data_IF_301441870989
#
_entry.id   IF_301441870989
#
_cell.length_a   1.000
_cell.length_b   1.000
_cell.length_c   1.000
_cell.angle_alpha   90.00
_cell.angle_beta   90.00
_cell.angle_gamma   90.00
#
_symmetry.space_group_name_H-M   'P 1'
#
loop_
_entity.id
_entity.type
_entity.pdbx_description
1 polymer ?
#
# COMPACT_ATOMS: atom_id res chain seq x y z
N UNK A 1 6.75 9.29 -13.03
CA UNK A 1 7.35 7.65 -13.06
C UNK A 1 6.27 7.37 -14.30
N UNK A 2 6.91 6.17 -15.10
CA UNK A 2 6.26 5.75 -16.11
C UNK A 2 6.77 3.85 -16.52
N UNK A 3 5.41 3.70 -16.81
CA UNK A 3 5.18 2.13 -17.31
C UNK A 3 6.46 1.03 -17.92
N UNK A 4 6.73 0.19 -17.23
CA UNK A 4 7.69 -0.69 -17.61
C UNK A 4 6.97 -2.09 -17.54
N UNK A 5 8.08 -2.76 -18.74
CA UNK A 5 7.49 -4.15 -17.99
C UNK A 5 8.00 -4.96 -17.03
N UNK A 6 7.24 -6.09 -16.69
CA UNK A 6 7.65 -6.75 -15.97
C UNK A 6 8.88 -7.54 -15.35
N UNK A 7 9.96 -7.67 -16.42
CA UNK A 7 10.81 -8.10 -16.54
C UNK A 7 11.76 -6.80 -15.46
N UNK A 8 11.45 -5.81 -16.23
CA UNK A 8 12.33 -4.13 -15.85
C UNK A 8 12.21 -4.21 -14.21
N UNK A 9 10.65 -4.24 -13.79
CA UNK A 9 10.12 -4.18 -11.96
C UNK A 9 10.51 -5.49 -12.08
N UNK A 10 10.79 -6.48 -11.86
CA UNK A 10 11.31 -7.55 -10.94
C UNK A 10 12.83 -7.24 -10.90
N UNK A 11 13.39 -6.69 -12.11
CA UNK A 11 15.05 -6.53 -11.71
C UNK A 11 14.93 -5.11 -10.77
N UNK A 12 14.27 -4.63 -10.83
CA UNK A 12 14.41 -2.99 -10.00
C UNK A 12 14.03 -3.67 -8.77
N UNK A 13 12.86 -4.05 -8.30
CA UNK A 13 12.28 -3.98 -6.70
C UNK A 13 13.52 -5.38 -5.74
N UNK A 14 13.36 -6.31 -6.90
CA UNK A 14 14.66 -7.27 -6.28
C UNK A 14 16.12 -6.35 -5.77
N UNK A 15 16.84 -5.72 -6.73
CA UNK A 15 18.09 -4.68 -6.31
C UNK A 15 17.27 -3.87 -5.40
N UNK A 16 16.30 -3.22 -4.93
CA UNK A 16 15.46 -2.49 -3.97
C UNK A 16 15.45 -3.23 -2.65
N UNK A 17 15.24 -4.43 -2.60
CA UNK A 17 14.88 -5.24 -1.37
C UNK A 17 16.42 -5.69 -0.66
N UNK A 18 17.19 -6.06 -1.81
CA UNK A 18 18.60 -6.36 -1.42
C UNK A 18 19.58 -5.22 -0.65
N UNK A 19 19.11 -4.12 -0.83
CA UNK A 19 19.22 -2.82 -0.61
C UNK A 19 19.22 -2.44 0.59
N UNK A 20 17.66 -3.08 1.24
CA UNK A 20 17.10 -2.81 2.70
C UNK A 20 17.91 -3.30 3.34
N UNK A 21 18.62 -4.58 2.95
CA UNK A 21 19.53 -5.51 4.25
C UNK A 21 18.26 -6.21 5.16
N UNK A 22 18.43 -6.30 6.50
CA UNK A 22 17.16 -6.90 7.10
C UNK A 22 16.01 -6.25 7.13
N UNK A 23 15.76 -4.88 5.99
CA UNK A 23 14.06 -4.66 6.23
C UNK A 23 13.37 -4.95 4.70
N UNK A 24 14.29 -5.63 4.01
CA UNK A 24 13.79 -5.92 2.91
C UNK A 24 12.31 -7.15 2.55
N UNK A 25 12.11 -7.95 3.52
CA UNK A 25 11.20 -8.78 4.15
C UNK A 25 10.06 -8.01 3.73
N UNK A 26 9.76 -6.46 4.32
CA UNK A 26 8.63 -6.02 4.29
C UNK A 26 8.01 -5.05 3.17
N UNK A 27 8.61 -5.69 1.32
CA UNK A 27 8.21 -5.32 0.35
C UNK A 27 7.99 -6.58 -0.64
N UNK A 28 6.42 -6.99 -0.21
CA UNK A 28 6.61 -8.14 -1.39
C UNK A 28 6.87 -8.42 -2.66
N UNK A 29 7.07 -9.61 -3.03
CA UNK A 29 7.85 -9.42 -4.29
C UNK A 29 7.24 -10.87 -5.06
N UNK A 30 6.12 -10.25 -5.91
CA UNK A 30 5.41 -11.36 -6.41
C UNK A 30 6.60 -11.82 -7.86
N UNK A 31 5.97 -13.15 -8.10
CA UNK A 31 6.17 -13.76 -9.57
C UNK A 31 6.32 -13.19 -10.83
N UNK A 32 7.38 -13.21 -11.99
CA UNK A 32 7.24 -12.09 -12.96
C UNK A 32 5.86 -12.43 -13.76
N UNK A 33 5.29 -13.68 -13.91
CA UNK A 33 3.72 -13.71 -14.51
C UNK A 33 3.16 -13.25 -13.90
N UNK A 34 2.93 -12.79 -12.51
CA UNK A 34 1.97 -11.93 -11.90
C UNK A 34 2.33 -10.97 -12.60
N UNK A 35 3.41 -9.86 -12.28
CA UNK A 35 4.03 -8.68 -12.89
C UNK A 35 3.04 -8.19 -14.06
N UNK A 36 3.26 -9.76 -14.87
CA UNK A 36 2.62 -8.96 -16.10
C UNK A 36 0.94 -8.73 -16.25
N UNK A 37 0.26 -9.37 -15.04
CA UNK A 37 -1.05 -8.73 -15.23
C UNK A 37 -1.12 -7.67 -14.40
N UNK A 38 -0.16 -6.89 -13.86
CA UNK A 38 -0.03 -5.73 -13.48
C UNK A 38 0.08 -4.77 -13.61
N UNK A 39 -0.04 -3.27 -13.67
CA UNK A 39 0.72 -2.30 -14.44
C UNK A 39 2.00 -1.58 -13.04
N UNK A 40 3.29 -1.77 -14.03
CA UNK A 40 4.76 -1.44 -13.22
C UNK A 40 4.73 -0.54 -13.30
N UNK A 41 5.22 0.17 -12.49
CA UNK A 41 5.86 1.55 -12.38
C UNK A 41 7.55 1.73 -11.68
N UNK A 42 8.27 2.08 -12.52
CA UNK A 42 9.57 3.23 -11.52
C UNK A 42 9.80 4.65 -12.40
N UNK A 43 10.33 5.19 -11.70
CA UNK A 43 11.64 6.18 -11.70
C UNK A 43 12.64 5.97 -12.72
N UNK A 44 13.15 6.93 -13.50
CA UNK A 44 13.76 7.25 -14.70
C UNK A 44 15.30 6.90 -13.85
N UNK A 45 15.46 6.72 -12.76
CA UNK A 45 16.49 5.99 -12.16
C UNK A 45 16.56 4.51 -11.84
N UNK A 46 15.04 4.08 -11.84
CA UNK A 46 14.81 3.07 -11.42
C UNK A 46 14.94 2.63 -9.86
N UNK A 47 14.77 3.38 -8.90
CA UNK A 47 15.49 3.64 -7.86
C UNK A 47 13.89 3.40 -6.79
N UNK A 48 12.65 4.25 -7.40
CA UNK A 48 11.33 4.06 -6.74
C UNK A 48 10.43 2.81 -7.78
N UNK A 49 9.50 2.56 -7.05
CA UNK A 49 8.83 1.65 -7.53
C UNK A 49 7.17 1.33 -7.15
N UNK A 50 6.28 1.01 -8.25
CA UNK A 50 4.98 0.68 -7.59
C UNK A 50 4.59 -0.18 -8.58
N UNK A 51 3.48 -1.40 -8.14
CA UNK A 51 2.83 -2.23 -9.27
C UNK A 51 1.39 -2.04 -8.96
N UNK A 52 0.06 -2.18 -9.60
CA UNK A 52 -0.83 -1.76 -9.67
C UNK A 52 -1.81 -3.01 -9.91
N UNK A 53 -2.30 -3.74 -9.02
CA UNK A 53 -3.18 -4.87 -9.73
C UNK A 53 -4.48 -4.62 -10.58
N UNK A 54 -4.87 -5.47 -11.24
CA UNK A 54 -5.94 -5.21 -12.16
C UNK A 54 -7.43 -4.52 -11.62
N UNK A 55 -7.64 -4.95 -10.10
CA UNK A 55 -8.66 -4.12 -9.28
C UNK A 55 -8.08 -3.62 -8.71
N UNK A 56 -7.08 -2.80 -8.49
CA UNK A 56 -6.40 -1.38 -8.14
C UNK A 56 -5.79 -1.67 -6.77
N UNK A 57 -5.82 -2.91 -6.43
CA UNK A 57 -4.32 -3.26 -5.28
C UNK A 57 -3.16 -2.46 -5.45
N UNK A 58 -2.42 -1.98 -4.84
CA UNK A 58 -1.52 -1.03 -4.90
C UNK A 58 -0.38 -1.88 -4.15
N UNK A 59 0.36 -2.67 -4.43
CA UNK A 59 1.28 -3.62 -4.30
C UNK A 59 2.83 -3.25 -4.39
N UNK A 60 3.89 -3.41 -4.04
CA UNK A 60 5.60 -3.78 -4.38
C UNK A 60 5.39 -2.53 -4.19
N UNK A 61 5.32 -1.61 -2.80
CA UNK A 61 5.92 -0.05 -3.56
C UNK A 61 7.59 -0.05 -2.36
N UNK A 62 8.01 0.36 -3.14
CA UNK A 62 9.81 0.57 -2.69
C UNK A 62 10.14 2.18 -3.25
N UNK A 63 11.26 2.35 -2.83
CA UNK A 63 12.17 3.19 -2.38
C UNK A 63 13.27 2.97 -2.39
N UNK A 64 14.32 3.36 -3.03
CA UNK A 64 16.10 3.14 -2.91
C UNK A 64 16.44 4.71 -2.72
N UNK A 65 16.33 5.87 -3.64
CA UNK A 65 16.66 6.83 -3.93
C UNK A 65 17.29 7.81 -2.48
N UNK A 66 16.90 7.60 -1.53
CA UNK A 66 17.76 8.09 -0.29
C UNK A 66 16.89 9.12 -0.23
N UNK A 67 15.91 9.79 -0.91
CA UNK A 67 15.40 10.95 -0.92
C UNK A 67 14.32 10.84 0.34
N UNK A 68 14.17 11.59 0.93
CA UNK A 68 12.68 12.08 1.98
C UNK A 68 11.78 12.06 1.33
N UNK A 69 10.46 11.38 2.00
CA UNK A 69 9.36 11.91 1.17
C UNK A 69 8.64 11.26 -0.53
N UNK A 70 9.66 10.01 -0.97
CA UNK A 70 9.34 9.37 -1.74
C UNK A 70 7.68 9.03 -1.76
N UNK A 71 7.22 8.80 -1.07
CA UNK A 71 5.76 8.56 -0.96
C UNK A 71 4.84 9.52 -1.26
N UNK A 72 5.13 10.81 -0.93
CA UNK A 72 4.54 11.92 -1.43
C UNK A 72 4.37 12.23 -3.07
N UNK A 73 5.28 10.94 -3.88
CA UNK A 73 4.96 10.99 -5.33
C UNK A 73 4.60 9.87 -5.51
N UNK A 74 4.92 8.62 -4.67
CA UNK A 74 3.86 7.10 -5.40
C UNK A 74 2.84 7.47 -5.55
N UNK A 75 2.06 7.50 -3.50
CA UNK A 75 0.81 7.73 -3.46
C UNK A 75 -0.10 8.48 -4.12
N UNK A 76 -0.27 9.52 -4.93
CA UNK A 76 -0.85 10.37 -5.49
C UNK A 76 -0.48 10.07 -6.98
N UNK A 77 0.28 9.47 -7.46
CA UNK A 77 0.67 8.67 -8.76
C UNK A 77 -0.14 7.16 -8.57
N UNK A 78 -0.04 6.55 -7.76
CA UNK A 78 -0.53 5.21 -7.64
C UNK A 78 -1.96 5.25 -7.94
N UNK A 79 -2.33 6.68 -7.36
CA UNK A 79 -3.61 6.45 -7.22
C UNK A 79 -4.71 7.43 -8.59
N UNK A 80 -3.69 8.08 -8.84
CA UNK A 80 -4.02 8.75 -10.79
C UNK A 80 -4.02 7.42 -11.53
N UNK A 81 -3.49 6.77 -11.44
CA UNK A 81 -3.20 5.51 -12.22
C UNK A 81 -4.08 4.23 -11.62
N UNK A 82 -5.09 4.44 -10.76
CA UNK A 82 -6.29 3.69 -10.81
C UNK A 82 -6.28 2.87 -9.28
N UNK A 83 -5.06 3.28 -8.50
CA UNK A 83 -4.41 2.45 -7.38
C UNK A 83 -5.82 2.90 -6.09
N UNK A 84 -6.50 2.00 -5.59
CA UNK A 84 -7.59 2.16 -4.56
C UNK A 84 -7.46 1.31 -3.57
N UNK A 85 -6.77 0.80 -3.29
CA UNK A 85 -6.41 -0.09 -1.78
C UNK A 85 -5.14 -0.53 -1.60
N UNK A 86 -4.67 -1.32 -0.63
CA UNK A 86 -3.21 -1.68 -0.12
C UNK A 86 -3.96 -2.30 1.15
N UNK A 87 -2.83 -3.12 1.73
CA UNK A 87 -2.43 -3.64 3.23
C UNK A 87 -1.00 -2.75 3.68
N UNK A 88 -0.53 -2.85 4.55
CA UNK A 88 0.66 -2.64 5.22
C UNK A 88 1.01 -3.48 6.40
N UNK A 89 2.42 -3.11 6.92
CA UNK A 89 2.63 -3.71 8.39
C UNK A 89 2.50 -2.05 9.34
N UNK A 90 2.14 -2.31 10.41
CA UNK A 90 2.42 -1.45 11.39
C UNK A 90 3.43 -1.48 12.62
N UNK A 91 3.84 -0.77 13.16
CA UNK A 91 4.42 -0.80 14.51
C UNK A 91 3.81 -0.01 15.57
N UNK A 92 3.60 -0.57 16.48
CA UNK A 92 2.71 0.06 17.83
C UNK A 92 3.57 1.17 18.67
N UNK A 93 5.06 1.39 18.23
CA UNK A 93 5.74 1.78 18.63
C UNK A 93 5.82 2.92 18.28
N UNK A 94 5.26 3.66 17.38
CA UNK A 94 5.15 4.89 16.64
C UNK A 94 6.51 5.61 15.80
N UNK A 95 7.26 4.60 15.88
CA UNK A 95 8.77 4.68 15.09
C UNK A 95 8.36 4.89 13.91
N UNK A 96 7.88 3.62 12.91
CA UNK A 96 7.23 3.28 11.54
C UNK A 96 5.95 3.29 11.47
N UNK A 97 4.98 3.80 11.23
CA UNK A 97 3.84 3.81 10.69
C UNK A 97 3.51 3.51 8.67
N UNK A 98 3.71 2.86 7.88
CA UNK A 98 3.18 3.19 6.96
C UNK A 98 1.18 3.32 6.72
N UNK A 99 0.83 3.41 7.35
CA UNK A 99 -0.59 3.30 7.53
C UNK A 99 -0.64 4.92 7.98
N UNK A 100 -0.27 5.50 8.56
CA UNK A 100 0.07 7.10 9.08
C UNK A 100 0.67 7.64 7.61
N UNK A 101 1.57 7.13 6.84
CA UNK A 101 2.20 7.73 5.94
C UNK A 101 0.70 8.21 4.74
N UNK A 102 0.61 6.74 4.64
CA UNK A 102 -0.82 6.54 3.61
C UNK A 102 -1.89 7.48 3.99
N UNK A 103 -2.55 7.77 5.13
CA UNK A 103 -3.23 8.29 5.87
C UNK A 103 -3.16 10.00 5.60
N UNK A 104 -1.85 10.09 5.44
CA UNK A 104 -1.52 12.05 5.03
C UNK A 104 -2.21 11.70 3.89
N UNK A 105 -2.23 11.05 2.85
CA UNK A 105 -2.85 11.31 1.42
C UNK A 105 -4.03 11.08 1.42
N UNK A 106 -4.87 11.16 2.42
CA UNK A 106 -6.49 10.63 2.76
C UNK A 106 -6.67 9.08 2.93
N UNK A 107 -5.86 7.91 2.72
CA UNK A 107 -5.90 6.52 2.84
C UNK A 107 -7.08 6.40 4.31
N UNK A 108 -7.76 5.54 3.92
CA UNK A 108 -8.77 5.02 5.66
C UNK A 108 -8.33 3.77 5.52
N UNK A 109 -7.94 3.43 7.13
CA UNK A 109 -8.14 1.68 7.72
C UNK A 109 -9.13 1.46 7.96
N UNK A 110 -9.32 0.40 7.16
CA UNK A 110 -10.90 -0.52 7.68
C UNK A 110 -10.65 -1.56 8.38
N UNK A 111 -9.52 -2.45 8.56
CA UNK A 111 -9.26 -3.69 9.86
C UNK A 111 -7.76 -3.80 9.81
N UNK A 112 -7.57 -3.97 10.97
CA UNK A 112 -6.34 -4.57 11.38
C UNK A 112 -6.27 -5.87 12.27
N UNK A 113 -5.40 -6.82 11.79
CA UNK A 113 -5.21 -8.28 12.13
C UNK A 113 -3.54 -7.97 12.91
N UNK A 114 -3.17 -8.87 13.90
CA UNK A 114 -1.87 -9.17 14.82
C UNK A 114 -1.12 -9.82 13.43
N UNK A 115 0.07 -9.11 13.82
CA UNK A 115 0.78 -9.71 12.39
C UNK A 115 1.77 -11.00 13.05
N UNK A 116 1.57 -12.40 11.87
CA UNK A 116 1.33 -13.56 12.24
C UNK A 116 2.75 -13.80 11.57
N UNK A 117 3.80 -14.51 12.09
CA UNK A 117 5.64 -14.61 11.18
C UNK A 117 5.09 -15.83 10.65
N UNK A 118 4.42 -16.19 10.66
CA UNK A 118 3.31 -18.27 10.67
C UNK A 118 3.68 -18.20 8.43
N UNK A 119 2.88 -16.56 8.57
CA UNK A 119 2.35 -16.48 6.71
C UNK A 119 3.32 -15.85 6.30
N UNK A 120 4.62 -15.52 6.69
CA UNK A 120 5.54 -14.71 5.97
C UNK A 120 7.17 -15.50 6.17
N UNK A 121 7.39 -16.36 5.78
CA UNK A 121 8.90 -17.37 5.60
C UNK A 121 9.91 -16.40 5.56
N UNK A 122 9.90 -15.17 4.70
CA UNK A 122 11.35 -14.26 4.36
C UNK A 122 11.15 -13.60 6.25
N UNK A 123 10.11 -12.97 6.67
CA UNK A 123 10.51 -12.52 8.02
C UNK A 123 11.12 -13.74 8.76
N UNK A 124 10.48 -14.89 9.03
CA UNK A 124 11.09 -16.13 10.12
C UNK A 124 12.43 -16.10 9.47
N UNK A 125 12.67 -16.29 8.61
CA UNK A 125 14.35 -16.54 7.90
C UNK A 125 15.13 -14.98 8.48
N UNK A 126 14.80 -14.20 8.10
CA UNK A 126 15.49 -12.58 8.57
C UNK A 126 15.50 -12.40 9.79
N UNK A 127 14.65 -12.79 10.72
CA UNK A 127 14.34 -12.25 12.17
C UNK A 127 15.41 -13.47 12.83
N UNK A 128 15.24 -15.03 12.40
CA UNK A 128 16.27 -15.77 13.03
C UNK A 128 17.71 -15.59 12.90
N UNK A 129 18.25 -14.42 11.34
CA UNK A 129 19.14 -14.47 11.04
C UNK A 129 20.03 -13.26 12.10
N UNK A 130 18.74 -12.31 12.42
CA UNK A 130 18.92 -11.22 13.10
C UNK A 130 18.42 -11.31 14.47
N UNK A 131 18.77 -11.56 15.60
CA UNK A 131 18.40 -11.69 17.02
C UNK A 131 18.26 -10.34 17.23
N UNK A 132 17.13 -9.88 17.82
CA UNK A 132 16.22 -8.45 18.16
C UNK A 132 15.56 -7.79 17.04
N UNK A 133 15.73 -8.63 15.74
CA UNK A 133 14.89 -7.63 14.68
C UNK A 133 13.45 -7.51 14.92
N UNK A 134 12.88 -5.86 14.72
CA UNK A 134 11.53 -5.45 15.07
C UNK A 134 10.63 -6.34 13.83
N UNK A 135 9.52 -6.76 14.72
CA UNK A 135 8.36 -7.39 14.34
C UNK A 135 7.32 -6.42 14.01
N UNK A 136 6.59 -6.67 13.14
CA UNK A 136 5.33 -5.54 13.13
C UNK A 136 4.36 -6.00 14.32
N UNK A 137 3.42 -5.14 14.64
CA UNK A 137 2.72 -5.35 15.71
C UNK A 137 1.33 -6.38 15.18
N UNK A 138 0.80 -5.48 13.73
CA UNK A 138 -0.19 -5.41 12.88
C UNK A 138 0.10 -5.49 10.88
N UNK A 139 -0.82 -5.99 10.36
CA UNK A 139 -1.54 -5.51 9.29
C UNK A 139 -2.61 -5.10 9.34
N UNK A 140 -2.10 -4.06 8.02
CA UNK A 140 -3.61 -2.72 8.41
C UNK A 140 -4.05 -2.62 6.83
N UNK A 141 -5.19 -2.90 6.94
CA UNK A 141 -6.30 -3.13 5.11
C UNK A 141 -6.56 -1.87 4.95
N UNK A 142 -6.46 -1.05 3.99
CA UNK A 142 -6.68 0.59 3.80
C UNK A 142 -7.53 0.55 2.50
N UNK A 143 -8.05 1.73 2.09
CA UNK A 143 -8.30 2.03 0.97
C UNK A 143 -8.13 3.71 0.83
N UNK A 144 -8.08 4.32 -0.57
CA UNK A 144 -7.22 5.25 -0.99
C UNK A 144 -8.55 5.86 -1.71
N UNK A 145 -7.96 7.42 -1.28
CA UNK A 145 -9.16 8.17 -2.25
C UNK A 145 -9.21 7.76 -3.68
N UNK A 146 -10.25 7.84 -4.62
CA UNK A 146 -10.10 7.01 -5.53
C UNK A 146 -9.63 7.72 -7.08
N UNK A 147 -9.26 9.04 -6.80
CA UNK A 147 -8.58 10.18 -7.52
C UNK A 147 -7.67 10.93 -7.23
N UNK A 148 -6.51 11.79 -8.37
CA UNK A 148 -5.51 12.55 -7.62
C UNK A 148 -6.55 13.92 -6.86
N UNK A 149 -7.07 14.45 -7.45
CA UNK A 149 -8.31 15.39 -6.94
C UNK A 149 -8.92 15.04 -5.16
N UNK A 150 -9.31 13.50 -5.16
CA UNK A 150 -9.37 13.43 -3.59
C UNK A 150 -8.26 13.30 -3.18
N UNK A 151 -7.09 12.76 -3.33
CA UNK A 151 -6.01 12.83 -2.42
C UNK A 151 -5.63 13.93 -2.18
N UNK A 152 -5.71 15.43 -3.28
CA UNK A 152 -4.61 16.72 -3.07
C UNK A 152 -5.82 16.80 -1.77
N UNK A 153 -7.07 16.76 -2.11
CA UNK A 153 -8.46 17.35 -0.69
C UNK A 153 -8.06 17.01 0.66
N UNK A 154 -7.72 15.52 0.71
CA UNK A 154 -7.47 14.52 1.78
C UNK A 154 -6.30 15.06 2.30
N UNK A 155 -5.72 15.34 1.41
CA UNK A 155 -3.86 16.01 2.32
C UNK A 155 -3.64 16.75 3.65
N UNK A 156 -3.20 15.99 4.44
CA UNK A 156 -2.81 15.92 6.09
C UNK A 156 -1.62 15.78 6.44
N UNK A 157 -0.28 16.49 6.40
CA UNK A 157 0.68 16.20 7.08
C UNK A 157 1.09 15.75 8.41
N UNK A 158 0.21 16.15 9.25
CA UNK A 158 -0.39 15.32 11.01
C UNK A 158 -1.14 14.47 11.00
N UNK A 159 -1.91 13.83 9.75
CA UNK A 159 -2.74 12.80 10.01
C UNK A 159 -2.03 11.80 10.29
N UNK A 160 -2.65 11.30 11.58
CA UNK A 160 -2.02 10.10 12.53
C UNK A 160 -3.43 9.12 12.59
N UNK A 161 -3.16 7.83 12.25
CA UNK A 161 -4.57 6.69 11.89
C UNK A 161 -4.19 6.08 13.87
N UNK A 162 -5.04 5.97 14.62
CA UNK A 162 -5.07 5.48 16.22
C UNK A 162 -5.70 4.01 15.65
N UNK A 163 -4.61 3.31 15.30
CA UNK A 163 -4.88 1.85 15.53
C UNK A 163 -6.04 1.46 17.00
N UNK A 164 -5.71 1.91 17.74
CA UNK A 164 -6.78 1.41 18.60
C UNK A 164 -8.43 1.60 18.15
N UNK A 165 -8.59 2.61 17.75
CA UNK A 165 -10.38 2.76 16.74
C UNK A 165 -10.53 1.93 15.42
N UNK A 166 -9.28 1.25 14.95
CA UNK A 166 -9.80 0.34 13.82
C UNK A 166 -9.89 -1.08 14.02
N UNK A 167 -11.09 -1.46 13.61
CA UNK A 167 -11.80 -3.13 13.60
C UNK A 167 -10.35 -4.02 13.60
N UNK A 168 -10.20 -4.56 14.56
CA UNK A 168 -9.67 -6.23 14.74
C UNK A 168 -10.15 -7.48 13.59
N UNK A 169 -9.13 -7.70 13.60
CA UNK A 169 -9.76 -9.34 12.90
C UNK A 169 -8.75 -10.39 13.25
N UNK A 170 -9.53 -11.53 13.37
CA UNK A 170 -8.58 -13.11 12.99
C UNK A 170 -7.85 -13.42 12.24
N UNK A 171 -8.94 -13.18 11.05
CA UNK A 171 -9.16 -14.28 9.63
C UNK A 171 -8.66 -12.70 8.81
N UNK A 172 -7.72 -13.22 7.57
CA UNK A 172 -7.24 -12.03 7.03
C UNK A 172 -8.18 -11.90 5.64
N UNK A 173 -8.15 -12.67 5.07
CA UNK A 173 -9.67 -13.06 3.87
C UNK A 173 -10.61 -11.89 4.90
N UNK A 174 -11.36 -12.32 5.78
CA UNK A 174 -12.19 -11.40 5.70
C UNK A 174 -12.18 -9.89 6.11
N UNK A 175 -11.05 -9.51 6.97
CA UNK A 175 -10.61 -8.45 6.69
C UNK A 175 -10.15 -7.72 5.55
N UNK A 176 -9.66 -8.20 4.69
CA UNK A 176 -9.77 -7.69 3.17
C UNK A 176 -11.10 -7.38 2.33
N UNK A 177 -11.68 -8.64 2.54
CA UNK A 177 -13.20 -8.53 2.33
C UNK A 177 -13.91 -7.36 2.36
N UNK A 178 -13.80 -7.00 3.97
CA UNK A 178 -14.41 -5.93 4.36
C UNK A 178 -14.29 -4.61 4.31
N UNK A 179 -12.53 -4.19 3.97
CA UNK A 179 -12.02 -3.44 2.80
C UNK A 179 -12.77 -3.45 1.78
N UNK A 180 -12.67 -4.31 0.95
CA UNK A 180 -13.19 -4.48 -0.38
C UNK A 180 -14.68 -3.87 -0.61
N UNK A 181 -15.93 -4.56 0.61
CA UNK A 181 -16.87 -3.48 0.73
C UNK A 181 -17.09 -2.36 0.55
N UNK A 182 -16.24 -1.88 1.12
CA UNK A 182 -15.65 0.27 1.43
C UNK A 182 -16.15 0.52 0.09
N UNK A 183 -15.07 0.11 -1.09
CA UNK A 183 -14.89 0.20 -1.70
C UNK A 183 -16.46 0.49 -2.98
N UNK A 184 -17.07 -0.94 -2.80
CA UNK A 184 -18.45 -0.96 -3.87
C UNK A 184 -19.39 0.19 -3.36
N UNK A 185 -19.34 0.59 -1.70
CA UNK A 185 -20.40 1.54 -1.23
C UNK A 185 -20.19 2.78 -2.14
N UNK A 186 -18.88 3.04 -2.21
CA UNK A 186 -18.43 4.44 -2.69
C UNK A 186 -18.68 4.61 -3.88
N UNK A 187 -18.40 3.53 -4.97
CA UNK A 187 -19.26 3.70 -6.76
C UNK A 187 -20.53 3.74 -6.27
N UNK A 188 -21.56 3.06 -5.59
CA UNK A 188 -22.73 3.64 -5.31
C UNK A 188 -22.81 5.05 -5.29
N UNK A 189 -22.59 5.16 -4.10
CA UNK A 189 -22.91 6.97 -3.73
C UNK A 189 -22.34 7.75 -4.84
N UNK A 190 -21.52 7.58 -5.83
CA UNK A 190 -21.12 8.41 -7.23
C UNK A 190 -21.86 8.58 -8.02
N UNK A 191 -22.46 7.46 -8.37
CA UNK A 191 -23.80 7.39 -9.55
C UNK A 191 -25.06 7.83 -8.98
N UNK A 192 -25.05 8.48 -8.26
CA UNK A 192 -26.54 9.02 -7.49
C UNK A 192 -26.53 10.62 -7.61
N UNK A 193 -25.26 10.80 -7.49
CA UNK A 193 -25.59 12.35 -7.60
C UNK A 193 -25.14 12.74 -9.18
N UNK A 194 -25.49 11.48 -10.28
CA UNK A 194 -24.90 12.23 -11.49
C UNK A 194 -26.45 12.64 -12.28
N UNK A 195 -27.56 11.82 -11.83
CA UNK A 195 -28.85 11.66 -12.04
C UNK A 195 -29.98 13.41 -11.90
N UNK A 196 -29.69 13.84 -11.34
CA UNK A 196 -30.24 15.28 -10.85
C UNK A 196 -30.30 16.73 -11.57
N UNK A 197 -29.76 16.62 -12.89
CA UNK A 197 -28.66 17.43 -13.36
C UNK A 197 -29.78 18.00 -14.80
N UNK A 198 -31.09 17.62 -15.10
CA UNK A 198 -31.93 17.70 -16.42
C UNK A 198 -33.24 17.89 -16.46
N UNK A 199 -33.68 18.98 -16.49
CA UNK A 199 -34.98 19.23 -15.98
C UNK A 199 -35.27 20.31 -15.54
N UNK A 200 -35.20 21.78 -15.71
CA UNK A 200 -36.52 22.31 -16.99
C UNK A 200 -35.94 23.83 -17.01
#
# INVERSE_FOLDING_TARGET
>A
MYRVSASAFTKAIRRGKASQGRNGWMVDLHSKSEYKRMRCFLTPDGKTGVAIKRDGDVVSVFSTSGKRGAMAKIIPFAVANGGRKLDCYAFSDGRSSLHNMYGRFGAKAHGKMTFDPQYNPVFQRTAQANPGMRRPSHVVAMTLPGSLAGVMRAYNADRKIDLGRVRSYNDYDKMMDDRNAHLALRGKSSGVRGALGGGK
#
